data_IF_833045857505
#
_entry.id   IF_833045857505
#
_cell.length_a   1.000
_cell.length_b   1.000
_cell.length_c   1.000
_cell.angle_alpha   90.00
_cell.angle_beta   90.00
_cell.angle_gamma   90.00
#
_symmetry.space_group_name_H-M   'P 1'
#
loop_
_entity.id
_entity.type
_entity.pdbx_description
1 polymer ?
#
# COMPACT_ATOMS: atom_id res chain seq x y z
N UNK A 1 -19.12 -16.34 7.59
CA UNK A 1 -19.61 -15.58 7.45
C UNK A 1 -19.45 -14.12 7.08
N UNK A 2 -19.06 -13.37 5.75
CA UNK A 2 -18.42 -12.19 5.78
C UNK A 2 -18.78 -11.04 6.23
N UNK A 3 -17.89 -9.98 6.50
CA UNK A 3 -18.47 -8.65 6.36
C UNK A 3 -19.21 -8.39 6.26
N UNK A 4 -19.96 -8.01 4.93
CA UNK A 4 -21.44 -8.17 4.05
C UNK A 4 -22.51 -8.22 5.24
N UNK A 5 -22.72 -9.02 5.83
CA UNK A 5 -23.81 -9.10 6.75
C UNK A 5 -24.24 -7.91 7.68
N UNK A 6 -22.80 -6.61 7.91
CA UNK A 6 -22.94 -5.95 8.98
C UNK A 6 -23.45 -4.46 8.21
N UNK A 7 -23.39 -4.35 6.66
CA UNK A 7 -23.83 -3.42 5.94
C UNK A 7 -25.78 -3.59 5.59
N UNK A 8 -26.48 -2.45 6.11
CA UNK A 8 -27.95 -2.11 6.00
C UNK A 8 -28.03 -1.77 4.62
N UNK A 9 -29.19 -1.58 4.26
CA UNK A 9 -29.53 -1.26 3.15
C UNK A 9 -29.25 0.27 2.46
N UNK A 10 -29.06 1.34 3.57
CA UNK A 10 -28.55 2.76 3.45
C UNK A 10 -27.29 2.34 3.19
N UNK A 11 -26.13 2.03 4.02
CA UNK A 11 -25.05 2.11 3.30
C UNK A 11 -24.67 1.12 1.89
N UNK A 12 -25.45 0.57 2.04
CA UNK A 12 -25.22 0.15 0.32
C UNK A 12 -25.73 0.71 -1.05
N UNK A 13 -26.66 1.51 -0.66
CA UNK A 13 -26.94 2.64 -1.35
C UNK A 13 -25.96 3.61 -1.34
N UNK A 14 -25.50 4.26 -0.44
CA UNK A 14 -23.85 4.67 -0.52
C UNK A 14 -22.91 4.55 -0.94
N UNK A 15 -22.62 3.64 -1.28
CA UNK A 15 -21.68 2.75 -1.78
C UNK A 15 -21.66 2.70 -3.52
N UNK A 16 -23.44 2.29 -3.81
CA UNK A 16 -23.54 2.34 -4.81
C UNK A 16 -23.32 4.16 -5.19
N UNK A 17 -23.69 4.72 -4.82
CA UNK A 17 -23.89 6.25 -5.19
C UNK A 17 -22.36 6.75 -5.38
N UNK A 18 -21.57 6.44 -4.69
CA UNK A 18 -19.73 7.01 -4.52
C UNK A 18 -19.35 6.22 -5.69
N UNK A 19 -20.05 4.80 -5.64
CA UNK A 19 -18.75 4.06 -7.04
C UNK A 19 -19.55 4.55 -8.25
N UNK A 20 -20.37 5.52 -8.65
CA UNK A 20 -20.65 6.12 -9.30
C UNK A 20 -20.09 7.61 -9.50
N UNK A 21 -19.80 8.21 -8.59
CA UNK A 21 -19.48 9.02 -8.42
C UNK A 21 -18.71 9.84 -7.17
N UNK A 22 -17.13 9.19 -7.26
CA UNK A 22 -16.53 9.35 -5.65
C UNK A 22 -16.37 10.48 -5.92
N UNK A 23 -16.77 11.57 -6.52
CA UNK A 23 -16.39 13.44 -5.80
C UNK A 23 -17.88 13.71 -5.56
N UNK A 24 -18.49 12.86 -5.21
CA UNK A 24 -19.90 13.46 -4.55
C UNK A 24 -19.79 13.88 -3.36
N UNK A 25 -20.50 14.93 -2.86
CA UNK A 25 -20.09 15.54 -1.55
C UNK A 25 -21.07 15.25 -0.37
N UNK A 26 -20.87 14.99 0.99
CA UNK A 26 -21.70 14.59 1.81
C UNK A 26 -22.86 14.70 2.19
N UNK A 27 -22.81 16.35 1.58
CA UNK A 27 -24.54 16.81 1.59
C UNK A 27 -24.82 16.54 0.60
N UNK A 28 -24.60 16.16 -0.98
CA UNK A 28 -25.59 16.26 -1.67
C UNK A 28 -25.51 14.53 -1.72
N UNK A 29 -24.58 13.73 -1.65
CA UNK A 29 -24.90 11.98 -0.66
C UNK A 29 -26.37 12.43 0.30
N UNK A 30 -26.12 12.48 1.14
CA UNK A 30 -27.08 13.02 2.27
C UNK A 30 -28.83 13.28 1.58
N UNK A 31 -28.89 14.20 0.78
CA UNK A 31 -29.63 14.71 -0.25
C UNK A 31 -30.23 13.61 -1.11
N UNK A 32 -29.80 12.61 -1.67
CA UNK A 32 -30.18 11.66 -2.18
C UNK A 32 -30.48 10.15 -1.66
N UNK A 33 -30.18 9.79 -0.44
CA UNK A 33 -30.72 8.78 0.88
C UNK A 33 -31.30 9.57 1.69
N UNK A 34 -31.88 10.64 1.94
CA UNK A 34 -32.21 11.02 2.65
C UNK A 34 -32.17 10.98 4.16
N UNK A 35 -30.57 11.42 4.22
CA UNK A 35 -30.41 11.69 5.69
C UNK A 35 -29.89 12.99 6.02
N UNK A 36 -29.28 13.50 7.42
CA UNK A 36 -28.73 14.46 7.43
C UNK A 36 -26.92 14.09 7.02
N UNK A 37 -26.58 15.88 6.70
CA UNK A 37 -25.29 15.32 6.71
C UNK A 37 -24.03 14.60 7.72
N UNK A 38 -24.63 15.12 9.01
CA UNK A 38 -23.99 13.94 10.54
C UNK A 38 -24.15 12.26 10.15
N UNK A 39 -25.30 12.51 9.79
CA UNK A 39 -25.70 10.90 9.86
C UNK A 39 -24.66 10.35 8.43
N UNK A 40 -24.64 10.66 7.70
CA UNK A 40 -23.40 10.30 6.60
C UNK A 40 -22.17 10.28 6.70
N UNK A 41 -21.91 11.30 7.42
CA UNK A 41 -20.75 11.40 8.14
C UNK A 41 -20.32 10.20 9.40
N UNK A 42 -20.77 9.82 9.83
CA UNK A 42 -21.08 8.69 11.21
C UNK A 42 -20.92 7.63 10.47
N UNK A 43 -22.00 7.04 9.35
CA UNK A 43 -21.72 6.03 8.42
C UNK A 43 -20.57 5.87 7.66
N UNK A 44 -20.27 6.74 6.75
CA UNK A 44 -18.82 6.48 5.70
C UNK A 44 -17.65 6.30 7.10
N UNK A 45 -17.51 7.19 8.44
CA UNK A 45 -16.69 7.27 9.18
C UNK A 45 -16.46 5.58 9.85
N UNK A 46 -17.83 4.72 10.13
CA UNK A 46 -17.41 2.93 10.35
C UNK A 46 -17.50 2.61 9.33
N UNK A 47 -17.90 2.85 7.85
CA UNK A 47 -17.21 1.47 6.83
C UNK A 47 -15.62 2.22 6.72
N UNK A 48 -15.27 3.29 6.53
CA UNK A 48 -14.12 3.24 6.88
C UNK A 48 -13.11 2.44 8.12
N UNK A 49 -13.77 2.67 9.53
CA UNK A 49 -13.25 1.72 10.51
C UNK A 49 -13.13 0.43 9.90
N UNK A 50 -14.29 -0.58 9.41
CA UNK A 50 -15.20 -1.92 8.85
C UNK A 50 -13.99 -2.06 7.72
N UNK A 51 -12.68 -0.87 7.22
CA UNK A 51 -12.03 -1.19 6.13
C UNK A 51 -12.55 -1.06 5.07
N UNK A 52 -13.67 -0.95 4.71
CA UNK A 52 -14.92 -1.03 3.29
C UNK A 52 -14.31 0.27 2.51
N UNK A 53 -14.08 1.72 2.73
CA UNK A 53 -13.48 2.51 2.54
C UNK A 53 -11.85 2.72 2.85
N UNK A 54 -11.24 3.03 1.80
CA UNK A 54 -9.52 3.35 2.13
C UNK A 54 -10.17 4.81 2.76
N UNK A 55 -8.81 5.35 3.35
CA UNK A 55 -8.79 6.58 3.79
C UNK A 55 -8.25 7.57 2.80
N UNK A 56 -7.31 7.14 1.87
CA UNK A 56 -6.67 7.94 0.99
C UNK A 56 -6.10 7.17 -0.01
N UNK A 57 -6.42 7.31 -1.59
CA UNK A 57 -6.09 6.21 -2.47
C UNK A 57 -5.82 7.27 -3.69
N UNK A 58 -5.23 7.32 -4.01
CA UNK A 58 -4.92 8.41 -5.74
C UNK A 58 -4.58 7.34 -6.81
N UNK A 59 -5.52 7.73 -7.88
CA UNK A 59 -5.46 6.60 -8.58
C UNK A 59 -4.37 7.52 -10.04
N UNK A 60 -3.46 6.99 -9.88
CA UNK A 60 -2.14 7.56 -10.93
C UNK A 60 -1.59 6.83 -12.02
N UNK A 61 -1.13 7.07 -13.00
CA UNK A 61 -0.62 6.46 -14.13
C UNK A 61 0.65 6.60 -13.78
N UNK A 62 1.46 5.22 -13.21
CA UNK A 62 2.94 5.24 -12.55
C UNK A 62 4.16 6.05 -13.84
N UNK A 63 3.45 5.06 -15.50
CA UNK A 63 4.98 5.65 -16.38
C UNK A 63 4.76 7.23 -16.64
N UNK A 64 3.48 8.05 -16.32
CA UNK A 64 3.43 9.61 -16.22
C UNK A 64 4.49 10.18 -15.24
N UNK A 65 4.94 9.55 -14.20
CA UNK A 65 5.52 10.26 -13.39
C UNK A 65 7.13 9.32 -13.21
N UNK A 66 7.35 8.65 -14.02
CA UNK A 66 8.14 8.21 -14.20
C UNK A 66 9.10 6.80 -12.86
N UNK A 67 7.86 6.44 -12.47
CA UNK A 67 7.65 5.41 -12.12
C UNK A 67 7.15 3.63 -12.89
N UNK A 68 8.41 3.05 -12.41
CA UNK A 68 8.06 1.73 -12.69
C UNK A 68 6.66 0.92 -12.30
N UNK A 69 6.14 -0.55 -13.09
CA UNK A 69 5.39 -1.12 -12.51
C UNK A 69 5.74 -2.50 -12.06
N UNK A 70 5.96 -3.34 -11.58
CA UNK A 70 6.40 -4.65 -11.54
C UNK A 70 5.81 -5.99 -10.98
N UNK A 71 5.95 -6.93 -11.75
CA UNK A 71 4.56 -7.85 -11.22
C UNK A 71 5.98 -9.03 -10.53
N UNK A 72 5.53 -10.02 -9.28
CA UNK A 72 5.90 -10.72 -8.74
C UNK A 72 5.50 -11.83 -8.07
N UNK A 73 5.91 -12.55 -8.33
CA UNK A 73 5.10 -14.13 -8.11
C UNK A 73 6.34 -14.51 -7.21
N UNK A 74 6.37 -14.82 -5.66
CA UNK A 74 7.25 -15.21 -4.67
C UNK A 74 6.91 -16.63 -4.41
N UNK A 75 7.38 -18.01 -4.39
CA UNK A 75 6.76 -19.17 -4.03
C UNK A 75 7.37 -19.40 -2.79
N UNK A 76 6.58 -20.16 -2.09
CA UNK A 76 6.96 -19.54 -0.68
C UNK A 76 5.80 -21.02 0.70
N UNK A 77 6.62 -21.96 1.44
CA UNK A 77 5.80 -22.63 2.02
C UNK A 77 5.13 -21.59 3.18
N UNK A 78 5.35 -21.01 3.23
CA UNK A 78 4.64 -19.88 4.33
C UNK A 78 4.12 -18.60 3.86
N UNK A 79 2.87 -18.87 2.89
CA UNK A 79 2.32 -17.76 2.25
C UNK A 79 1.77 -16.19 3.29
N UNK A 80 1.36 -16.79 4.63
CA UNK A 80 0.98 -15.52 5.65
C UNK A 80 1.91 -14.91 5.98
N UNK A 81 3.19 -15.47 6.09
CA UNK A 81 4.28 -14.95 6.90
C UNK A 81 4.93 -14.13 5.85
N UNK A 82 4.64 -14.29 4.65
CA UNK A 82 5.29 -13.53 3.54
C UNK A 82 4.47 -12.28 3.50
N UNK A 83 2.83 -12.72 3.04
CA UNK A 83 1.78 -11.69 3.30
C UNK A 83 1.87 -10.76 4.23
N UNK A 84 2.21 -11.27 5.94
CA UNK A 84 2.39 -10.18 6.93
C UNK A 84 3.70 -9.71 7.08
N UNK A 85 4.49 -9.85 6.62
CA UNK A 85 5.97 -9.30 5.55
C UNK A 85 5.65 -8.31 4.83
N UNK A 86 4.47 -8.12 3.83
CA UNK A 86 4.12 -7.29 2.91
C UNK A 86 3.62 -6.10 3.11
N UNK A 87 2.33 -6.48 3.49
CA UNK A 87 0.97 -5.89 3.45
C UNK A 87 0.78 -4.76 3.76
N UNK A 88 2.13 -3.95 4.02
CA UNK A 88 2.24 -2.91 4.36
C UNK A 88 3.45 -1.57 3.84
N UNK A 89 4.02 -2.77 2.77
CA UNK A 89 5.20 -2.36 2.22
C UNK A 89 4.63 -1.18 0.89
N UNK A 90 5.15 -0.01 1.24
CA UNK A 90 4.68 0.97 0.58
C UNK A 90 4.77 0.90 -1.43
N UNK A 91 5.67 -0.03 -1.61
CA UNK A 91 6.12 -0.13 -3.00
C UNK A 91 5.02 -1.11 -3.23
N UNK A 92 4.19 -1.88 -2.28
CA UNK A 92 3.55 -2.59 -2.99
C UNK A 92 2.06 -2.38 -2.86
N UNK A 93 1.30 -2.50 -3.98
CA UNK A 93 0.01 -2.05 -4.52
C UNK A 93 -0.84 -2.47 -4.64
N UNK A 94 -0.80 -3.31 -4.76
CA UNK A 94 -1.78 -5.06 -4.43
C UNK A 94 -0.78 -6.58 -4.34
N UNK A 95 -1.62 -6.99 -3.27
CA UNK A 95 -0.88 -8.12 -2.20
C UNK A 95 -1.94 -9.63 -2.49
N UNK A 96 -1.65 -10.65 -3.27
CA UNK A 96 -2.79 -11.82 -3.11
C UNK A 96 -1.38 -12.96 -2.48
N UNK A 97 -2.12 -13.47 -1.13
CA UNK A 97 -1.80 -14.81 -0.85
C UNK A 97 -2.61 -16.05 -1.62
N UNK A 98 -1.62 -17.12 -2.14
CA UNK A 98 -2.72 -18.06 -2.74
C UNK A 98 -2.07 -19.01 -2.06
N UNK A 99 -2.67 -20.19 -1.30
CA UNK A 99 -3.34 -21.07 -0.44
C UNK A 99 -3.14 -22.22 -1.24
N UNK A 100 -3.08 -22.41 -2.27
CA UNK A 100 -3.54 -23.55 -3.29
C UNK A 100 -2.48 -24.41 -3.54
N UNK A 101 -1.90 -25.62 -4.42
CA UNK A 101 -0.91 -25.90 -4.77
C UNK A 101 0.03 -25.39 -5.40
N UNK A 102 0.47 -23.98 -5.23
CA UNK A 102 1.30 -23.18 -5.67
C UNK A 102 1.61 -22.76 -4.93
N UNK A 103 1.39 -22.50 -3.12
CA UNK A 103 1.80 -21.74 -2.25
C UNK A 103 2.70 -20.00 -2.83
N UNK A 104 1.62 -19.53 -3.48
CA UNK A 104 2.39 -18.16 -4.13
C UNK A 104 2.17 -17.31 -3.46
N UNK A 105 2.74 -16.22 -3.11
CA UNK A 105 2.29 -14.61 -3.16
C UNK A 105 2.93 -14.20 -4.13
N UNK A 106 1.59 -13.29 -5.12
CA UNK A 106 1.46 -12.36 -5.71
C UNK A 106 1.76 -10.95 -5.59
N UNK A 107 2.83 -10.17 -6.13
CA UNK A 107 2.50 -8.74 -5.80
C UNK A 107 2.73 -7.54 -6.99
N UNK A 108 2.18 -6.90 -6.68
CA UNK A 108 1.94 -5.58 -7.70
C UNK A 108 2.82 -4.92 -7.48
N UNK A 109 4.00 -4.05 -7.68
CA UNK A 109 4.57 -3.76 -7.23
C UNK A 109 4.88 -1.86 -8.42
N UNK A 110 5.16 -0.71 -6.75
CA UNK A 110 5.51 0.62 -7.74
C UNK A 110 6.54 1.09 -6.98
N UNK A 111 7.34 1.62 -7.80
CA UNK A 111 8.59 2.80 -7.53
C UNK A 111 9.39 3.28 -8.48
N UNK A 112 10.69 3.55 -7.95
CA UNK A 112 11.45 4.28 -8.47
C UNK A 112 12.35 2.75 -9.10
N UNK A 113 13.23 2.78 -10.13
CA UNK A 113 13.71 1.62 -11.03
C UNK A 113 14.86 1.08 -9.89
N UNK A 114 15.84 2.14 -9.40
CA UNK A 114 16.68 1.51 -8.48
C UNK A 114 16.01 1.11 -6.96
N UNK A 115 14.89 1.65 -6.91
CA UNK A 115 14.03 1.24 -5.39
C UNK A 115 13.77 -0.29 -5.43
N UNK A 116 12.92 -0.71 -6.67
CA UNK A 116 12.21 -1.71 -6.96
C UNK A 116 13.38 -2.52 -7.56
N UNK A 117 14.41 -2.40 -7.69
CA UNK A 117 15.48 -3.10 -8.21
C UNK A 117 16.37 -4.03 -6.95
N UNK A 118 16.36 -2.96 -5.61
CA UNK A 118 16.77 -3.28 -4.44
C UNK A 118 16.11 -3.96 -3.76
N UNK A 119 14.57 -3.56 -3.53
CA UNK A 119 13.59 -4.02 -2.62
C UNK A 119 13.33 -5.50 -3.42
N UNK A 120 13.42 -5.81 -4.61
CA UNK A 120 13.39 -6.95 -5.26
C UNK A 120 14.37 -7.99 -4.79
N UNK A 121 15.82 -7.37 -4.68
CA UNK A 121 16.95 -8.36 -4.57
C UNK A 121 16.97 -8.83 -3.04
N UNK A 122 16.92 -7.46 -2.07
CA UNK A 122 17.41 -7.37 -0.75
C UNK A 122 15.98 -8.08 0.24
N UNK A 123 14.91 -7.26 -0.16
CA UNK A 123 13.68 -7.42 0.95
C UNK A 123 12.86 -8.63 0.60
N UNK A 124 12.79 -9.03 -0.67
CA UNK A 124 12.22 -10.37 -1.12
C UNK A 124 12.84 -11.37 -1.20
N UNK A 125 13.76 -11.68 -2.06
CA UNK A 125 14.74 -12.78 -2.71
C UNK A 125 15.14 -13.42 -1.11
N UNK A 126 15.79 -12.69 -0.36
CA UNK A 126 16.63 -12.98 1.04
C UNK A 126 15.50 -12.79 2.33
N UNK A 127 14.36 -13.19 1.88
CA UNK A 127 13.31 -13.47 2.64
C UNK A 127 13.29 -14.92 2.99
N UNK A 128 13.54 -15.23 4.51
CA UNK A 128 13.78 -16.89 4.82
C UNK A 128 12.98 -17.83 4.11
N UNK A 129 11.81 -17.62 4.11
CA UNK A 129 10.66 -18.38 3.62
C UNK A 129 10.30 -17.93 2.03
N UNK A 130 11.16 -17.82 1.40
CA UNK A 130 10.76 -17.50 0.10
C UNK A 130 11.46 -18.97 -0.58
N UNK A 131 11.52 -19.81 -1.74
CA UNK A 131 11.68 -20.74 -2.56
C UNK A 131 12.41 -20.04 -3.69
N UNK A 132 11.57 -19.34 -4.41
CA UNK A 132 11.60 -18.53 -5.61
C UNK A 132 11.02 -17.36 -5.89
N UNK A 133 11.24 -16.77 -7.11
CA UNK A 133 10.80 -15.99 -7.64
C UNK A 133 10.73 -15.32 -9.43
N UNK A 134 9.56 -14.93 -9.21
CA UNK A 134 9.48 -14.73 -10.54
C UNK A 134 9.13 -13.33 -11.25
N UNK A 135 9.56 -12.17 -11.45
CA UNK A 135 10.04 -10.67 -11.72
C UNK A 135 9.41 -10.36 -12.81
N UNK A 136 8.82 -9.66 -13.20
CA UNK A 136 8.45 -8.80 -14.70
C UNK A 136 7.94 -7.65 -14.53
N UNK A 137 8.23 -6.86 -15.48
CA UNK A 137 7.75 -5.35 -15.79
C UNK A 137 6.91 -4.97 -16.25
N UNK A 138 5.75 -4.61 -15.73
CA UNK A 138 4.34 -4.27 -16.51
C UNK A 138 5.11 -3.20 -17.47
N UNK A 139 4.77 -3.44 -18.73
CA UNK A 139 5.14 -2.47 -20.13
C UNK A 139 3.79 -1.89 -20.77
N UNK A 140 2.67 -2.66 -20.47
CA UNK A 140 1.13 -2.05 -20.93
C UNK A 140 0.40 -1.92 -19.90
N UNK A 141 0.27 -0.57 -19.36
CA UNK A 141 -0.87 -1.01 -18.49
C UNK A 141 -2.14 0.27 -18.91
N UNK A 142 -3.11 -0.79 -19.14
CA UNK A 142 -4.48 -0.52 -19.95
C UNK A 142 -5.27 0.76 -19.13
N UNK A 143 -4.88 0.38 -17.29
CA UNK A 143 -6.11 1.01 -16.67
C UNK A 143 -5.34 1.61 -15.64
N UNK A 144 -5.47 2.92 -15.26
CA UNK A 144 -4.54 3.09 -14.21
C UNK A 144 -4.50 2.42 -12.89
N UNK A 145 -3.97 2.46 -11.49
CA UNK A 145 -3.90 1.40 -10.73
C UNK A 145 -3.74 2.72 -9.06
N UNK A 146 -4.82 2.32 -8.88
CA UNK A 146 -4.98 3.19 -6.99
C UNK A 146 -3.76 2.46 -6.12
N UNK A 147 -2.73 4.09 -5.83
CA UNK A 147 -1.63 3.55 -4.98
C UNK A 147 -2.11 4.27 -3.30
N UNK A 148 -1.94 3.77 -2.33
CA UNK A 148 -2.44 3.71 -1.07
C UNK A 148 -1.40 4.95 -0.77
N UNK A 149 -2.02 6.18 -0.15
CA UNK A 149 -0.77 7.03 0.22
C UNK A 149 -0.13 7.04 1.64
N UNK A 150 0.90 7.19 1.82
CA UNK A 150 1.76 7.03 3.12
C UNK A 150 0.94 7.68 4.01
N UNK A 151 0.10 8.52 4.45
CA UNK A 151 -0.59 9.13 5.77
C UNK A 151 -1.64 7.83 5.80
N UNK A 152 -2.40 7.51 4.55
CA UNK A 152 -3.03 6.03 4.79
C UNK A 152 -2.35 5.05 5.52
N UNK A 153 -1.48 4.49 5.02
CA UNK A 153 -1.39 3.10 5.73
C UNK A 153 0.04 3.80 6.74
N UNK A 154 0.12 4.84 7.15
CA UNK A 154 0.83 5.05 8.35
C UNK A 154 -0.09 5.42 9.66
N UNK A 155 -1.38 5.39 9.15
CA UNK A 155 -2.16 5.68 9.89
C UNK A 155 -2.52 4.04 10.77
N UNK A 156 -2.29 3.12 9.68
CA UNK A 156 -2.96 1.85 9.93
C UNK A 156 -1.48 1.26 10.91
N UNK A 157 -0.62 1.74 10.76
CA UNK A 157 0.72 1.24 11.41
C UNK A 157 1.02 1.60 13.40
N UNK A 158 -0.41 2.42 13.65
CA UNK A 158 -0.35 2.83 14.89
C UNK A 158 0.65 3.82 15.70
N UNK A 159 1.20 4.54 15.03
CA UNK A 159 1.58 6.09 15.57
C UNK A 159 0.57 7.01 15.53
N UNK A 160 -0.40 6.77 16.24
CA UNK A 160 -1.56 8.83 17.21
C UNK A 160 -1.13 9.77 17.42
N UNK A 161 0.37 9.42 17.84
CA UNK A 161 1.36 10.83 18.50
C UNK A 161 2.13 11.26 17.74
N UNK A 162 2.94 12.43 17.54
CA UNK A 162 3.56 12.66 16.57
C UNK A 162 5.42 12.35 16.77
N UNK A 163 5.88 12.07 17.77
CA UNK A 163 6.78 11.82 18.73
C UNK A 163 7.19 10.07 17.81
N UNK A 164 6.23 9.31 18.41
CA UNK A 164 5.96 8.16 17.89
C UNK A 164 6.21 7.45 16.13
N UNK A 165 5.57 8.75 15.38
CA UNK A 165 5.76 9.15 14.42
C UNK A 165 7.18 9.23 13.38
N UNK A 166 7.87 10.06 14.54
CA UNK A 166 8.85 10.24 14.02
C UNK A 166 10.09 9.44 14.27
N UNK A 167 9.62 7.92 15.59
CA UNK A 167 10.97 7.21 15.73
C UNK A 167 10.13 6.15 14.71
N UNK A 168 9.01 5.68 14.36
CA UNK A 168 8.50 4.72 12.86
C UNK A 168 9.65 5.38 12.10
N UNK A 169 9.95 6.48 11.58
CA UNK A 169 10.19 7.23 10.50
C UNK A 169 11.58 6.41 9.67
N UNK A 170 12.11 5.77 10.82
CA UNK A 170 13.57 5.26 10.70
C UNK A 170 13.18 3.63 10.46
N UNK A 171 11.81 2.90 11.00
CA UNK A 171 11.85 1.57 11.46
C UNK A 171 11.35 0.93 9.78
N UNK A 172 11.68 0.15 9.04
CA UNK A 172 11.45 -0.36 7.81
C UNK A 172 10.00 -1.60 8.18
N UNK A 173 8.94 -0.90 7.38
CA UNK A 173 7.46 -1.51 7.31
C UNK A 173 7.31 -2.98 7.39
N UNK A 174 8.17 -3.43 6.46
CA UNK A 174 9.02 -5.18 6.00
C UNK A 174 8.93 -5.83 7.54
N UNK A 175 9.78 -5.01 8.73
CA UNK A 175 11.16 -5.62 9.79
C UNK A 175 11.99 -5.87 9.46
N UNK A 176 12.62 -5.56 8.84
CA UNK A 176 13.66 -5.55 8.18
C UNK A 176 14.66 -4.09 8.90
N UNK A 177 15.85 -4.70 9.34
CA UNK A 177 17.17 -3.98 9.80
C UNK A 177 17.30 -2.58 9.14
N UNK A 178 17.07 -1.63 9.76
CA UNK A 178 17.31 -0.21 9.07
C UNK A 178 17.90 -0.04 7.95
N UNK A 179 18.13 0.73 7.00
CA UNK A 179 18.59 1.30 6.24
C UNK A 179 20.41 1.53 6.50
N UNK A 180 20.27 2.18 7.99
CA UNK A 180 21.78 2.92 8.70
C UNK A 180 22.50 1.36 8.97
N UNK A 181 21.91 0.41 8.95
CA UNK A 181 22.81 -1.01 8.66
C UNK A 181 22.41 -2.01 7.58
N UNK A 182 22.15 -1.39 6.53
CA UNK A 182 22.35 -2.03 5.73
C UNK A 182 23.30 -2.04 4.42
N UNK A 183 24.27 -2.89 4.46
CA UNK A 183 25.39 -3.26 3.15
C UNK A 183 24.94 -2.59 1.88
N UNK A 184 23.45 -2.81 1.26
CA UNK A 184 22.70 -2.82 -0.04
C UNK A 184 22.59 -1.05 -0.22
N UNK A 185 22.34 -0.46 1.62
CA UNK A 185 22.28 0.87 1.14
C UNK A 185 23.87 1.85 1.62
N UNK A 186 24.53 1.06 2.13
CA UNK A 186 25.98 1.61 2.57
C UNK A 186 27.07 1.56 1.93
N UNK A 187 27.19 0.42 1.86
CA UNK A 187 28.12 -0.47 1.09
C UNK A 187 28.45 -0.52 -0.81
N UNK A 188 27.04 -0.48 -1.20
CA UNK A 188 26.70 -0.49 -3.07
C UNK A 188 27.00 1.33 -3.15
N UNK A 189 28.01 2.25 -2.91
CA UNK A 189 27.75 3.58 -2.91
C UNK A 189 26.63 4.03 -2.59
N UNK A 190 25.49 3.42 -1.94
CA UNK A 190 24.17 4.53 -1.91
C UNK A 190 23.39 4.35 -3.21
N UNK A 191 23.77 3.31 -4.16
CA UNK A 191 22.66 2.91 -5.46
C UNK A 191 21.14 2.67 -4.66
N UNK A 192 20.99 2.10 -3.88
CA UNK A 192 19.40 1.85 -3.18
C UNK A 192 18.94 3.52 -2.52
N UNK A 193 17.73 3.53 -2.77
CA UNK A 193 17.02 5.08 -2.91
C UNK A 193 16.28 4.74 -1.47
N UNK A 194 16.36 3.45 -0.65
CA UNK A 194 15.72 3.12 0.78
C UNK A 194 13.91 3.14 0.50
N UNK A 195 13.50 2.82 1.42
CA UNK A 195 12.23 2.92 1.47
C UNK A 195 11.52 4.15 1.27
N UNK A 196 10.27 4.63 0.91
CA UNK A 196 9.27 5.61 0.51
C UNK A 196 9.54 5.70 1.79
N UNK A 197 9.11 5.22 2.87
CA UNK A 197 8.20 5.75 4.16
C UNK A 197 9.80 5.97 5.10
N UNK A 198 10.62 5.84 4.98
CA UNK A 198 11.56 6.13 5.93
C UNK A 198 12.50 7.44 5.83
N UNK A 199 13.05 8.18 6.75
CA UNK A 199 13.71 9.12 6.22
C UNK A 199 15.48 8.82 5.41
N UNK A 200 15.20 7.52 5.54
CA UNK A 200 16.37 6.99 4.39
C UNK A 200 16.40 7.05 2.90
N UNK A 201 15.05 7.52 2.78
CA UNK A 201 14.44 7.88 1.37
C UNK A 201 15.14 8.73 0.65
N UNK A 202 16.13 8.32 -0.75
CA UNK A 202 16.58 9.45 -1.14
C UNK A 202 16.71 9.23 -2.71
N UNK A 203 15.26 8.71 -3.39
CA UNK A 203 14.36 8.95 -4.38
C UNK A 203 13.91 10.35 -5.00
N UNK A 204 13.58 10.70 -5.78
CA UNK A 204 12.68 11.91 -6.14
C UNK A 204 11.08 12.05 -6.08
N UNK A 205 10.78 10.96 -5.88
CA UNK A 205 9.05 11.04 -6.07
C UNK A 205 8.17 10.96 -5.05
N UNK A 206 9.02 10.27 -4.12
CA UNK A 206 8.58 10.10 -2.53
C UNK A 206 9.34 11.45 -1.45
N UNK A 207 9.82 12.32 -1.92
CA UNK A 207 10.61 13.30 -0.68
C UNK A 207 9.71 14.16 -0.73
N UNK A 208 9.16 14.35 0.45
CA UNK A 208 8.65 15.70 1.07
C UNK A 208 9.81 16.96 0.65
N UNK A 209 8.98 18.18 0.12
CA UNK A 209 10.06 19.46 -0.53
C UNK A 209 11.13 19.56 0.36
N UNK A 210 10.59 19.38 1.89
CA UNK A 210 11.70 19.97 3.36
C UNK A 210 12.99 19.16 3.57
N UNK A 211 13.17 18.15 3.04
CA UNK A 211 13.87 17.30 2.76
C UNK A 211 15.24 16.91 1.88
#
# INVERSE_FOLDING_TARGET
MGRFGKLDEIDRKIMSIIYKNPQITQMKLAERVGLTQAAISTRLGRLREMGMISKGCMIINPSNLGLELMSIDAYTEHVDVVVEKFKHCPCVVSLFGFTDESNRVEMIMVGEDKQLEYCITKHIRRASNITSIVARRITNLQKSIGIVTHETLMGDYGGEDEEERRSSQYDLPCGDSPCSRCEYYIDNGGTCYGCPFTAFYRGKFWKDEDG
#
